data_IF_717389363642
#
_entry.id   IF_717389363642
#
_cell.length_a   1.000
_cell.length_b   1.000
_cell.length_c   1.000
_cell.angle_alpha   90.00
_cell.angle_beta   90.00
_cell.angle_gamma   90.00
#
_symmetry.space_group_name_H-M   'P 1'
#
loop_
_entity.id
_entity.type
_entity.pdbx_description
1 polymer ?
#
# COMPACT_ATOMS: atom_id res chain seq x y z
N UNK A 1 19.13 -1.76 -13.26
CA UNK A 1 17.56 -0.69 -13.56
C UNK A 1 16.73 -0.78 -12.47
N UNK A 2 17.32 0.04 -11.98
CA UNK A 2 16.27 0.56 -10.46
C UNK A 2 14.69 0.57 -10.52
N UNK A 3 14.17 -0.05 -9.57
CA UNK A 3 12.58 0.85 -9.21
C UNK A 3 12.81 2.08 -8.67
N UNK A 4 13.34 3.42 -9.35
CA UNK A 4 12.93 4.61 -8.96
C UNK A 4 12.04 5.07 -8.94
N UNK A 5 10.82 4.61 -8.07
CA UNK A 5 9.91 5.37 -7.39
C UNK A 5 8.40 5.01 -8.61
N UNK A 6 8.70 4.21 -9.53
CA UNK A 6 8.25 4.35 -10.49
C UNK A 6 6.77 4.72 -10.94
N UNK A 7 6.40 3.90 -9.84
CA UNK A 7 5.11 3.32 -9.77
C UNK A 7 4.18 4.35 -8.56
N UNK A 8 5.12 5.18 -8.08
CA UNK A 8 4.66 6.34 -6.49
C UNK A 8 4.88 7.70 -7.37
N UNK A 9 6.47 7.87 -7.91
CA UNK A 9 6.23 9.24 -8.62
C UNK A 9 5.18 9.81 -8.99
N UNK A 10 4.66 9.01 -9.86
CA UNK A 10 3.21 10.17 -10.52
C UNK A 10 1.96 10.51 -9.47
N UNK A 11 2.14 9.91 -8.15
CA UNK A 11 1.32 10.01 -7.41
C UNK A 11 1.30 11.39 -6.99
N UNK A 12 2.76 11.43 -6.58
CA UNK A 12 3.78 12.73 -5.47
C UNK A 12 3.35 14.22 -6.75
N UNK A 13 3.81 13.96 -8.02
CA UNK A 13 3.77 14.79 -9.11
C UNK A 13 2.85 15.52 -9.15
N UNK A 14 1.04 14.38 -9.16
CA UNK A 14 -0.12 14.97 -9.30
C UNK A 14 -0.69 15.69 -8.35
N UNK A 15 -0.50 15.11 -7.28
CA UNK A 15 -1.26 15.37 -5.98
C UNK A 15 -2.52 14.43 -5.91
N UNK A 16 -2.29 12.96 -6.51
CA UNK A 16 -3.25 12.65 -6.34
C UNK A 16 -3.06 11.20 -5.10
N UNK A 17 -4.24 11.04 -4.29
CA UNK A 17 -4.44 10.18 -3.42
C UNK A 17 -3.58 8.76 -3.16
N UNK A 18 -2.79 7.76 -2.48
CA UNK A 18 -2.77 6.80 -3.21
C UNK A 18 -2.34 5.70 -1.84
N UNK A 19 -2.37 4.57 -2.01
CA UNK A 19 -2.52 3.58 -0.77
C UNK A 19 -1.32 2.56 -1.39
N UNK A 20 -0.56 1.90 -0.05
CA UNK A 20 0.14 0.64 -0.28
C UNK A 20 -0.74 -0.42 0.52
N UNK A 21 -1.50 -1.24 0.23
CA UNK A 21 -1.97 -2.64 0.94
C UNK A 21 -0.97 -4.13 0.88
N UNK A 22 -0.80 -4.25 1.84
CA UNK A 22 0.14 -5.84 1.72
C UNK A 22 -0.66 -6.76 0.87
N UNK A 23 0.71 -7.55 0.11
CA UNK A 23 0.01 -8.15 -0.95
C UNK A 23 0.34 -9.96 -0.54
N UNK A 24 1.60 -10.12 0.20
CA UNK A 24 2.05 -11.13 0.79
C UNK A 24 3.64 -11.18 0.69
N UNK A 25 4.20 -12.48 0.30
CA UNK A 25 5.54 -12.63 0.24
C UNK A 25 5.32 -13.03 -0.81
N UNK A 26 6.65 -13.01 -1.74
CA UNK A 26 7.45 -13.69 -2.84
C UNK A 26 9.02 -13.52 -2.31
N UNK A 27 9.38 -14.66 -2.72
CA UNK A 27 10.51 -14.93 -2.54
C UNK A 27 11.44 -14.84 -0.87
N UNK A 28 10.31 -14.92 0.32
CA UNK A 28 10.57 -14.53 1.98
C UNK A 28 10.44 -13.12 2.02
N UNK A 29 10.47 -11.90 0.74
CA UNK A 29 10.31 -10.77 0.87
C UNK A 29 8.52 -9.81 0.60
N UNK A 30 8.32 -9.13 1.30
CA UNK A 30 7.26 -8.52 1.22
C UNK A 30 6.72 -7.70 0.44
N UNK A 31 5.43 -7.75 -0.28
CA UNK A 31 5.56 -7.08 -1.41
C UNK A 31 3.91 -6.48 -1.33
N UNK A 32 4.14 -5.33 -1.99
CA UNK A 32 2.45 -4.53 -1.44
C UNK A 32 1.68 -4.24 -3.01
N UNK A 33 0.35 -4.15 -2.84
CA UNK A 33 -0.27 -3.91 -4.16
C UNK A 33 -0.35 -1.38 -4.19
N UNK A 34 0.03 -1.13 -5.14
CA UNK A 34 0.13 0.08 -4.97
C UNK A 34 -1.72 0.78 -5.74
N UNK A 35 -2.26 1.54 -5.54
CA UNK A 35 -3.78 1.82 -5.79
C UNK A 35 -3.48 3.18 -5.69
N UNK A 36 -3.86 4.10 -7.00
CA UNK A 36 -3.99 5.11 -6.88
C UNK A 36 -5.35 6.23 -7.37
N UNK A 37 -5.71 7.16 -6.59
CA UNK A 37 -7.22 7.37 -6.51
C UNK A 37 -7.63 8.61 -6.95
N UNK A 38 -8.28 9.08 -7.57
CA UNK A 38 -8.82 10.34 -7.99
C UNK A 38 -8.75 11.36 -6.99
N UNK A 39 -8.59 12.74 -6.94
CA UNK A 39 -8.36 13.68 -6.41
C UNK A 39 -9.65 13.64 -5.29
N UNK A 40 -8.69 13.75 -4.09
CA UNK A 40 -10.01 13.78 -2.65
C UNK A 40 -10.63 12.80 -2.34
N UNK A 41 -10.10 11.54 -2.84
CA UNK A 41 -10.63 10.00 -2.35
C UNK A 41 -10.08 9.52 -1.46
N UNK A 42 -9.84 9.79 -0.47
CA UNK A 42 -8.97 9.38 0.60
C UNK A 42 -9.68 8.12 1.43
N UNK A 43 -10.90 9.14 1.16
CA UNK A 43 -12.04 7.68 2.15
C UNK A 43 -12.33 6.36 1.42
N UNK A 44 -12.26 6.49 -0.18
CA UNK A 44 -12.93 5.19 -0.81
C UNK A 44 -11.09 4.54 -0.41
N UNK A 45 -10.21 4.95 -0.72
CA UNK A 45 -9.34 4.08 -0.52
C UNK A 45 -8.66 3.82 0.66
N UNK A 46 -8.91 4.40 2.01
CA UNK A 46 -9.40 3.80 3.14
C UNK A 46 -10.57 2.60 3.44
N UNK A 47 -11.23 3.02 3.00
CA UNK A 47 -12.16 1.60 2.67
C UNK A 47 -12.01 0.41 2.07
N UNK A 48 -11.10 0.43 0.64
CA UNK A 48 -10.82 -0.43 0.27
C UNK A 48 -9.34 -1.11 1.30
N UNK A 49 -8.70 -0.57 1.60
CA UNK A 49 -7.53 -0.85 2.44
C UNK A 49 -8.40 -1.64 3.58
N UNK A 50 -9.35 -1.03 4.39
CA UNK A 50 -9.85 -1.62 5.23
C UNK A 50 -10.96 -2.93 5.23
N UNK A 51 -11.27 -2.56 3.45
CA UNK A 51 -12.24 -4.23 3.17
C UNK A 51 -10.91 -5.56 2.73
N UNK A 52 -9.96 -4.94 2.47
CA UNK A 52 -8.51 -6.01 2.25
C UNK A 52 -7.68 -6.60 3.25
N UNK A 53 -7.83 -5.40 4.69
CA UNK A 53 -7.41 -5.89 5.36
C UNK A 53 -8.67 -7.07 6.76
N UNK A 54 -9.81 -7.00 6.44
CA UNK A 54 -11.03 -7.79 7.11
C UNK A 54 -10.55 -9.08 6.05
N UNK A 55 -10.59 -9.23 4.36
CA UNK A 55 -10.42 -10.04 3.84
C UNK A 55 -9.00 -11.03 3.96
N UNK A 56 -7.63 -10.53 4.13
CA UNK A 56 -6.26 -11.18 4.21
C UNK A 56 -5.78 -10.29 5.37
N UNK A 57 -6.18 -10.36 6.55
CA UNK A 57 -5.30 -10.11 7.99
C UNK A 57 -3.44 -10.39 7.40
N UNK A 58 -2.73 -9.04 7.82
CA UNK A 58 -1.37 -9.30 8.14
C UNK A 58 -1.29 -8.70 9.68
N UNK A 59 0.04 -8.74 10.06
CA UNK A 59 0.97 -8.43 10.97
C UNK A 59 0.64 -7.39 11.02
N UNK A 60 0.00 -6.35 12.35
CA UNK A 60 -0.08 -4.93 12.52
C UNK A 60 2.03 -4.23 12.80
N UNK A 61 2.64 -4.90 12.96
CA UNK A 61 4.23 -4.85 13.54
C UNK A 61 4.85 -6.08 12.96
N UNK A 62 6.31 -5.23 12.57
CA UNK A 62 7.34 -6.16 11.93
C UNK A 62 7.53 -7.40 13.05
N UNK A 63 7.65 -8.29 12.92
CA UNK A 63 8.78 -9.18 13.74
C UNK A 63 9.87 -8.71 14.25
N UNK A 64 9.89 -8.37 15.68
CA UNK A 64 11.23 -8.34 16.59
C UNK A 64 11.11 -6.51 16.46
N UNK A 65 9.23 -6.32 16.68
CA UNK A 65 9.42 -4.82 17.19
C UNK A 65 9.63 -5.07 18.89
N UNK A 66 9.98 -4.01 19.46
CA UNK A 66 9.73 -3.58 20.84
C UNK A 66 7.90 -3.90 21.30
N UNK A 67 7.97 -4.11 22.49
CA UNK A 67 6.58 -4.41 23.01
C UNK A 67 6.18 -2.68 23.60
#
# INVERSE_FOLDING_TARGET
MGNNGKLTFPANMHGNPAISIPAGLVDGLPIALQVNGPHHSEQLLLELGLAMERSRPWALVAPGSPK
#
